data_IF_748731221589
#
_entry.id   IF_748731221589
#
_cell.length_a   1.000
_cell.length_b   1.000
_cell.length_c   1.000
_cell.angle_alpha   90.00
_cell.angle_beta   90.00
_cell.angle_gamma   90.00
#
_symmetry.space_group_name_H-M   'P 1'
#
loop_
_entity.id
_entity.type
_entity.pdbx_description
1 polymer ?
#
# COMPACT_ATOMS: atom_id res chain seq x y z
N UNK A 1 24.92 34.01 -29.79
CA UNK A 1 24.86 32.85 -28.32
C UNK A 1 23.30 33.48 -27.81
N UNK A 2 22.69 32.86 -27.66
CA UNK A 2 21.44 32.46 -26.46
C UNK A 2 22.05 32.57 -25.17
N UNK A 3 21.84 34.02 -24.53
CA UNK A 3 22.38 33.69 -23.30
C UNK A 3 21.00 33.46 -22.30
N UNK A 4 21.13 32.01 -21.24
CA UNK A 4 20.22 31.57 -20.92
C UNK A 4 20.18 32.16 -19.45
N UNK A 5 19.20 33.13 -19.26
CA UNK A 5 19.04 34.01 -18.38
C UNK A 5 18.65 33.05 -17.02
N UNK A 6 19.60 33.04 -15.84
CA UNK A 6 19.56 32.43 -14.69
C UNK A 6 18.23 32.13 -13.66
N UNK A 7 17.18 31.49 -14.28
CA UNK A 7 16.27 31.09 -13.34
C UNK A 7 16.48 31.18 -12.46
N UNK A 8 15.88 32.45 -11.37
CA UNK A 8 16.15 32.43 -9.90
C UNK A 8 15.28 31.79 -9.27
N UNK A 9 15.77 30.66 -8.48
CA UNK A 9 14.96 29.56 -7.90
C UNK A 9 14.57 30.25 -6.63
N UNK A 10 13.06 30.61 -6.02
CA UNK A 10 12.59 31.57 -4.64
C UNK A 10 12.76 29.92 -4.32
N UNK A 11 13.56 29.43 -3.86
CA UNK A 11 13.57 28.80 -2.67
C UNK A 11 13.30 29.56 -0.99
N UNK A 12 12.95 29.16 -0.29
CA UNK A 12 12.94 29.86 1.02
C UNK A 12 13.13 29.08 1.63
N UNK A 13 14.13 29.29 2.70
CA UNK A 13 14.33 28.66 4.42
C UNK A 13 13.45 28.98 5.19
N UNK A 14 12.32 29.83 5.05
CA UNK A 14 11.34 30.02 5.73
C UNK A 14 10.72 28.75 5.71
N UNK A 15 10.05 28.18 7.17
CA UNK A 15 9.50 26.79 7.99
C UNK A 15 8.33 27.59 7.88
N UNK A 16 7.65 28.09 8.10
CA UNK A 16 6.58 28.93 8.08
C UNK A 16 5.64 27.67 7.42
N UNK A 17 4.78 27.67 8.45
CA UNK A 17 3.54 26.50 7.44
C UNK A 17 2.15 27.71 6.86
N UNK A 18 2.22 27.65 5.50
CA UNK A 18 1.40 28.48 4.96
C UNK A 18 0.01 28.55 5.03
N UNK A 19 -1.04 29.08 4.42
CA UNK A 19 -2.09 28.44 4.52
C UNK A 19 -2.86 27.62 3.06
N UNK A 20 -1.89 27.72 2.27
CA UNK A 20 -1.86 26.75 0.94
C UNK A 20 -1.48 25.42 1.50
N UNK A 21 -0.25 25.13 2.32
CA UNK A 21 -0.07 23.96 3.07
C UNK A 21 -0.77 23.46 3.26
N UNK A 22 -1.66 24.18 3.99
CA UNK A 22 -2.70 23.46 5.06
C UNK A 22 -4.00 22.99 4.17
N UNK A 23 -4.71 24.10 3.39
CA UNK A 23 -5.62 23.30 2.50
C UNK A 23 -5.45 22.63 1.62
N UNK A 24 -4.31 22.28 1.08
CA UNK A 24 -3.71 21.26 0.32
C UNK A 24 -3.69 20.05 1.25
N UNK A 25 -3.68 19.98 2.32
CA UNK A 25 -3.43 18.94 3.32
C UNK A 25 -4.62 18.31 3.49
N UNK A 26 -5.88 18.87 3.29
CA UNK A 26 -7.31 18.77 3.59
C UNK A 26 -7.63 18.27 2.39
N UNK A 27 -7.30 18.60 1.40
CA UNK A 27 -7.24 18.03 -0.09
C UNK A 27 -6.66 16.39 -0.45
N UNK A 28 -6.05 16.61 -0.27
CA UNK A 28 -4.46 14.95 0.21
C UNK A 28 -5.26 13.94 0.85
N UNK A 29 -5.97 14.66 1.97
CA UNK A 29 -6.44 13.53 3.33
C UNK A 29 -7.73 13.00 2.41
N UNK A 30 -8.86 13.94 1.93
CA UNK A 30 -9.82 13.34 1.28
C UNK A 30 -9.92 12.37 0.14
N UNK A 31 -9.10 13.16 -0.52
CA UNK A 31 -8.54 12.38 -1.86
C UNK A 31 -7.87 11.07 -1.10
N UNK A 32 -7.11 10.78 -0.19
CA UNK A 32 -6.78 9.20 0.59
C UNK A 32 -8.03 8.65 0.60
N UNK A 33 -8.80 9.06 1.51
CA UNK A 33 -10.03 8.92 1.92
C UNK A 33 -10.41 7.50 1.05
N UNK A 34 -11.38 8.82 -0.17
CA UNK A 34 -12.29 8.79 -0.92
C UNK A 34 -11.54 7.59 -2.00
N UNK A 35 -9.98 7.17 -1.92
CA UNK A 35 -9.14 6.19 -3.00
C UNK A 35 -9.05 5.06 -2.09
N UNK A 36 -9.28 4.95 -1.07
CA UNK A 36 -9.17 3.40 0.13
C UNK A 36 -10.43 2.78 -0.42
N UNK A 37 -10.03 1.51 -1.04
CA UNK A 37 -10.97 0.70 -0.90
C UNK A 37 -11.79 -0.62 0.19
N UNK A 38 -12.88 -0.02 0.64
CA UNK A 38 -13.22 -1.78 1.67
C UNK A 38 -13.68 -2.79 0.65
N UNK A 39 -12.62 -3.76 0.44
CA UNK A 39 -12.94 -5.57 0.25
C UNK A 39 -13.66 -6.02 0.67
N UNK A 40 -13.75 -6.25 2.20
CA UNK A 40 -14.53 -6.96 3.19
C UNK A 40 -15.23 -6.62 4.08
N UNK A 41 -16.26 -6.28 4.92
CA UNK A 41 -16.69 -5.87 6.20
C UNK A 41 -17.51 -7.07 6.74
N UNK A 42 -17.57 -7.41 7.43
CA UNK A 42 -18.45 -8.62 8.02
C UNK A 42 -18.97 -8.19 9.35
N UNK A 43 -19.38 -6.28 9.61
CA UNK A 43 -19.85 -5.30 10.54
C UNK A 43 -19.29 -5.15 11.62
N UNK A 44 -17.61 -5.48 11.38
CA UNK A 44 -16.53 -4.96 12.46
C UNK A 44 -16.48 -3.29 12.30
N UNK A 45 -16.22 -3.05 10.86
CA UNK A 45 -15.94 -1.33 10.22
C UNK A 45 -17.73 -0.69 10.48
N UNK A 46 -17.65 0.29 11.06
CA UNK A 46 -16.76 1.34 11.41
C UNK A 46 -16.57 0.84 12.77
N UNK A 47 -15.12 1.31 13.38
CA UNK A 47 -14.84 1.12 15.20
C UNK A 47 -15.60 2.24 15.79
N UNK A 48 -15.38 2.03 16.85
CA UNK A 48 -16.03 2.89 17.72
C UNK A 48 -15.09 3.78 18.39
N UNK A 49 -15.34 5.21 18.75
CA UNK A 49 -14.13 5.64 19.59
C UNK A 49 -13.49 5.25 20.94
N UNK A 50 -12.52 5.23 21.10
CA UNK A 50 -11.48 4.29 22.52
C UNK A 50 -11.41 3.35 22.08
N UNK A 51 -12.13 2.57 21.33
CA UNK A 51 -11.56 0.87 20.72
C UNK A 51 -9.67 0.72 21.47
N UNK A 52 -9.58 -0.35 21.75
CA UNK A 52 -8.57 -0.71 21.62
C UNK A 52 -7.88 -1.48 20.95
N UNK A 53 -6.63 -1.01 19.60
CA UNK A 53 -6.06 -1.73 19.06
C UNK A 53 -4.80 -2.51 19.16
N UNK A 54 -4.45 -3.95 18.85
CA UNK A 54 -3.15 -4.08 18.73
C UNK A 54 -3.03 -3.75 17.24
N UNK A 55 -2.08 -3.08 16.66
CA UNK A 55 -1.69 -2.20 15.31
C UNK A 55 -0.27 -3.16 15.04
N UNK A 56 -0.20 -3.76 14.07
CA UNK A 56 0.87 -4.75 13.40
C UNK A 56 1.64 -4.44 12.43
N UNK A 57 2.19 -5.18 11.74
CA UNK A 57 2.78 -4.80 10.10
C UNK A 57 3.66 -3.65 10.34
N UNK A 58 4.12 -4.09 8.43
CA UNK A 58 5.66 -3.00 8.72
C UNK A 58 4.50 -1.51 8.22
N UNK A 59 3.49 -1.47 7.72
CA UNK A 59 2.65 -0.24 7.25
C UNK A 59 2.45 0.50 8.51
N UNK A 60 2.29 0.16 9.44
CA UNK A 60 1.75 0.81 10.73
C UNK A 60 2.32 2.29 10.79
N UNK A 61 3.54 2.04 11.62
CA UNK A 61 4.83 3.08 11.28
C UNK A 61 5.32 3.49 10.00
N UNK A 62 5.51 2.74 9.36
CA UNK A 62 6.11 2.76 7.91
C UNK A 62 5.30 2.63 6.75
N UNK A 63 4.04 3.44 6.72
CA UNK A 63 3.34 3.77 6.18
C UNK A 63 3.87 3.96 4.63
N UNK A 64 3.29 3.04 3.41
CA UNK A 64 3.75 3.69 1.89
C UNK A 64 3.20 4.87 1.55
N UNK A 65 3.33 5.51 1.94
CA UNK A 65 3.20 7.07 1.47
C UNK A 65 3.01 7.19 -0.40
N UNK A 66 3.97 6.52 -1.26
CA UNK A 66 4.41 6.96 -2.59
C UNK A 66 5.26 6.09 -3.10
N UNK A 67 5.34 5.52 -4.50
CA UNK A 67 6.89 4.53 -4.82
C UNK A 67 7.80 4.92 -4.98
N UNK A 68 8.95 4.45 -5.02
CA UNK A 68 10.53 5.11 -5.21
C UNK A 68 10.24 5.76 -6.64
N UNK A 69 11.54 6.25 -6.61
CA UNK A 69 12.21 7.17 -7.55
C UNK A 69 11.13 8.82 -7.46
N UNK A 70 10.87 9.04 -8.70
CA UNK A 70 9.91 10.37 -8.83
C UNK A 70 8.85 10.31 -7.88
N UNK A 71 7.68 9.44 -7.18
CA UNK A 71 7.42 9.19 -6.51
C UNK A 71 7.63 9.36 -4.86
N UNK A 72 8.69 9.25 -4.61
CA UNK A 72 9.08 9.59 -2.95
C UNK A 72 9.53 11.23 -3.32
N UNK A 73 8.61 12.11 -3.38
CA UNK A 73 8.57 13.04 -2.95
C UNK A 73 9.20 13.72 -1.27
N UNK A 74 9.91 14.93 -0.80
CA UNK A 74 9.93 15.26 -0.03
C UNK A 74 9.06 16.30 0.99
N UNK A 75 8.18 15.89 1.40
CA UNK A 75 7.55 16.11 2.51
C UNK A 75 7.80 17.06 3.71
N UNK A 76 7.32 18.22 4.18
CA UNK A 76 7.63 18.15 5.77
C UNK A 76 7.13 17.43 6.60
N UNK A 77 5.82 17.01 6.52
CA UNK A 77 5.63 15.80 7.74
C UNK A 77 4.55 14.37 6.60
N UNK A 78 4.85 13.32 7.00
CA UNK A 78 3.92 12.32 6.83
C UNK A 78 3.24 11.73 8.00
N UNK A 79 1.88 11.33 8.09
CA UNK A 79 1.00 10.76 9.17
C UNK A 79 0.99 9.32 8.59
N UNK A 80 1.80 8.49 9.67
CA UNK A 80 1.63 6.93 9.93
C UNK A 80 0.31 6.63 9.71
N UNK A 81 -0.17 5.20 9.79
CA UNK A 81 -1.78 4.39 10.05
C UNK A 81 -1.42 4.91 11.92
N UNK A 82 -0.38 4.74 12.50
CA UNK A 82 -0.26 4.78 13.81
C UNK A 82 -0.39 5.82 14.03
N UNK A 83 0.03 6.72 13.91
CA UNK A 83 0.04 8.11 14.42
C UNK A 83 -1.67 8.39 13.93
N UNK A 84 -1.85 8.57 12.49
CA UNK A 84 -3.12 8.72 12.30
C UNK A 84 -4.49 8.20 13.29
N UNK A 85 -4.31 6.60 13.92
CA UNK A 85 -4.83 6.49 14.22
C UNK A 85 -5.01 6.64 16.10
N UNK A 86 -4.08 6.69 16.52
CA UNK A 86 -3.59 8.18 17.99
C UNK A 86 -4.66 9.35 17.90
N UNK A 87 -4.42 9.75 16.49
CA UNK A 87 -4.67 11.31 16.19
C UNK A 87 -6.53 11.18 16.06
N UNK A 88 -6.97 9.95 16.06
CA UNK A 88 -8.45 9.93 16.08
C UNK A 88 -8.87 9.43 17.27
N UNK A 89 -8.31 9.13 18.32
CA UNK A 89 -8.44 8.72 19.86
C UNK A 89 -8.25 7.28 19.65
N UNK A 90 -8.01 6.26 19.46
CA UNK A 90 -7.94 5.21 19.38
C UNK A 90 -6.96 5.04 20.73
N UNK A 91 -6.66 3.84 21.14
CA UNK A 91 -5.98 3.52 22.12
C UNK A 91 -4.93 2.12 21.32
N UNK A 92 -3.80 2.49 21.01
CA UNK A 92 -2.74 1.45 20.31
C UNK A 92 -2.20 0.60 21.34
N UNK A 93 -2.25 -0.57 21.57
CA UNK A 93 -1.98 -1.15 22.73
C UNK A 93 -0.27 -2.34 22.38
N UNK A 94 0.06 -1.93 21.37
CA UNK A 94 1.44 -2.42 20.70
C UNK A 94 2.53 -1.55 20.64
N UNK A 95 2.31 0.15 21.25
CA UNK A 95 3.26 0.91 20.98
C UNK A 95 4.81 0.30 21.13
N UNK A 96 5.33 -0.63 22.17
CA UNK A 96 6.63 -1.04 22.03
C UNK A 96 6.94 -2.16 20.73
N UNK A 97 5.66 -2.60 20.37
CA UNK A 97 6.28 -3.40 18.93
C UNK A 97 6.55 -2.43 17.79
N UNK A 98 5.63 -1.47 17.50
CA UNK A 98 5.97 -0.04 16.93
C UNK A 98 7.41 0.61 16.75
N UNK A 99 7.84 0.64 18.53
CA UNK A 99 8.83 1.56 18.34
C UNK A 99 10.17 0.46 17.91
N UNK A 100 10.31 -0.89 18.30
CA UNK A 100 11.05 -1.94 18.26
C UNK A 100 11.20 -2.00 16.52
N UNK A 101 10.30 -1.95 16.14
CA UNK A 101 9.73 -2.11 14.48
C UNK A 101 10.55 -0.97 13.72
N UNK A 102 10.26 0.32 14.54
CA UNK A 102 11.18 1.52 13.90
C UNK A 102 12.35 1.53 14.27
N UNK A 103 12.97 0.79 14.83
CA UNK A 103 14.55 0.71 15.17
C UNK A 103 15.15 -0.45 13.96
N UNK A 104 14.36 -1.67 14.33
CA UNK A 104 14.81 -2.83 13.41
C UNK A 104 14.65 -2.09 11.50
N UNK A 105 13.86 -0.98 11.41
CA UNK A 105 13.85 -0.17 9.85
C UNK A 105 14.70 0.38 9.51
N UNK A 106 15.26 1.26 10.84
CA UNK A 106 16.75 2.14 10.52
C UNK A 106 17.91 1.19 10.34
N UNK A 107 18.45 0.60 10.90
CA UNK A 107 19.21 -0.57 10.81
C UNK A 107 19.43 -1.22 9.75
N UNK A 108 18.08 -1.48 8.88
CA UNK A 108 18.02 -2.63 7.56
C UNK A 108 18.41 -1.27 6.67
N UNK A 109 17.35 -0.25 7.01
CA UNK A 109 17.74 0.89 5.72
C UNK A 109 19.22 1.63 5.79
N UNK A 110 19.98 1.52 6.66
CA UNK A 110 20.87 1.70 7.14
C UNK A 110 22.06 0.26 6.29
N UNK A 111 21.83 -0.42 6.23
CA UNK A 111 22.48 -1.37 5.99
C UNK A 111 21.97 -1.78 4.49
N UNK A 112 21.11 -1.51 3.59
CA UNK A 112 20.51 -1.22 2.47
C UNK A 112 21.51 0.07 2.03
N UNK A 113 21.71 0.92 2.19
CA UNK A 113 22.47 2.20 1.93
C UNK A 113 24.14 1.85 1.83
N UNK A 114 24.37 1.20 2.78
CA UNK A 114 25.69 0.97 2.69
C UNK A 114 26.78 -0.74 1.59
N UNK A 115 24.99 -1.53 1.36
CA UNK A 115 25.33 -2.12 0.38
C UNK A 115 25.50 -1.36 -0.97
N UNK A 116 24.45 -0.55 -1.23
CA UNK A 116 24.86 0.53 -2.30
C UNK A 116 25.81 1.13 -2.62
N UNK A 117 26.34 1.59 -1.36
CA UNK A 117 27.61 2.55 -1.57
C UNK A 117 28.88 1.96 -2.21
N UNK A 118 28.94 0.12 -1.76
CA UNK A 118 30.15 -0.41 -1.55
C UNK A 118 29.91 -1.42 -3.17
N UNK A 119 28.88 -1.24 -3.71
CA UNK A 119 28.43 -2.59 -4.78
C UNK A 119 29.05 -1.00 -6.07
N UNK A 120 28.74 0.41 -5.68
CA UNK A 120 28.97 1.65 -6.84
C UNK A 120 30.63 2.22 -6.23
N UNK A 121 30.88 1.90 -5.45
CA UNK A 121 32.47 2.41 -5.54
C UNK A 121 33.21 1.52 -6.61
N UNK A 122 32.93 0.48 -6.56
CA UNK A 122 33.95 0.09 -7.70
C UNK A 122 33.66 0.44 -9.23
N UNK A 123 32.47 1.02 -9.74
CA UNK A 123 32.03 1.47 -11.18
C UNK A 123 32.73 2.66 -11.41
N UNK A 124 33.41 2.62 -13.23
CA UNK A 124 34.09 3.26 -13.38
C UNK A 124 32.70 4.90 -13.85
N UNK A 125 31.60 4.58 -13.88
CA UNK A 125 30.63 5.90 -13.93
C UNK A 125 29.87 5.82 -12.84
N UNK A 126 30.35 6.79 -11.21
CA UNK A 126 29.95 6.95 -10.18
C UNK A 126 28.05 7.20 -10.49
N UNK A 127 28.04 7.66 -11.52
CA UNK A 127 26.45 8.31 -11.41
C UNK A 127 25.70 7.63 -11.94
N UNK A 128 25.65 7.03 -13.17
CA UNK A 128 24.89 6.08 -14.18
C UNK A 128 25.11 4.53 -13.42
N UNK A 129 25.96 4.37 -12.50
CA UNK A 129 26.74 3.34 -11.79
C UNK A 129 25.17 3.06 -10.93
N UNK A 130 25.25 4.00 -10.10
CA UNK A 130 24.48 4.63 -8.86
C UNK A 130 23.27 4.09 -9.04
N UNK A 131 22.73 4.60 -10.14
CA UNK A 131 21.29 4.33 -10.93
C UNK A 131 20.82 3.14 -11.20
N UNK A 132 21.70 2.29 -11.51
CA UNK A 132 21.55 1.05 -12.19
C UNK A 132 21.50 0.32 -10.88
N UNK A 133 23.03 0.26 -9.52
CA UNK A 133 22.88 -0.04 -8.96
C UNK A 133 21.70 -0.42 -7.61
N UNK A 134 21.26 1.16 -7.48
CA UNK A 134 19.79 1.36 -6.48
C UNK A 134 18.31 0.64 -7.11
N UNK A 135 18.26 1.00 -8.80
CA UNK A 135 17.28 0.45 -9.52
C UNK A 135 17.39 -1.26 -9.24
N UNK A 136 18.45 -2.16 -9.29
CA UNK A 136 18.64 -3.82 -9.43
C UNK A 136 18.56 -3.96 -7.72
N UNK A 137 18.71 -2.85 -6.52
CA UNK A 137 18.77 -3.68 -5.56
C UNK A 137 18.09 -3.08 -4.64
N UNK A 138 16.31 -3.38 -5.04
CA UNK A 138 15.12 -3.33 -4.29
C UNK A 138 15.85 -2.96 -2.36
N UNK A 139 14.84 -1.85 -1.65
CA UNK A 139 14.68 -1.78 -0.26
C UNK A 139 13.72 -2.97 0.22
N UNK A 140 14.11 -4.07 0.90
CA UNK A 140 13.11 -4.85 1.16
C UNK A 140 12.62 -4.52 3.15
N UNK A 141 11.72 -4.38 3.04
CA UNK A 141 11.77 -3.83 4.70
C UNK A 141 11.50 -5.40 5.23
N UNK A 142 11.90 -5.18 6.57
CA UNK A 142 11.95 -6.35 7.95
C UNK A 142 10.32 -6.31 7.97
N UNK A 143 10.10 -7.54 8.50
CA UNK A 143 9.21 -8.33 9.05
C UNK A 143 8.28 -7.93 10.54
N UNK A 144 9.64 -7.35 10.85
CA UNK A 144 9.41 -7.27 12.48
C UNK A 144 9.46 -8.44 13.37
N UNK A 145 9.48 -7.67 14.90
CA UNK A 145 9.44 -8.81 15.55
C UNK A 145 8.16 -9.73 15.76
N UNK A 146 8.48 -10.89 16.50
CA UNK A 146 7.08 -12.13 16.27
C UNK A 146 6.05 -10.75 17.04
N UNK A 147 4.73 -10.91 17.09
CA UNK A 147 3.91 -10.73 18.00
C UNK A 147 3.40 -11.37 19.17
N UNK A 148 3.02 -10.29 19.93
CA UNK A 148 2.69 -11.16 21.34
C UNK A 148 1.04 -10.44 21.32
N UNK A 149 0.66 -11.03 22.36
CA UNK A 149 -0.96 -10.68 22.76
C UNK A 149 -1.13 -9.52 23.51
N UNK A 150 -2.10 -8.63 23.67
CA UNK A 150 -2.44 -7.34 24.05
C UNK A 150 -3.43 -7.77 24.69
N UNK A 151 -4.59 -6.71 25.24
CA UNK A 151 -5.75 -6.72 26.17
C UNK A 151 -6.66 -5.46 24.74
N UNK A 152 -6.02 -5.55 23.50
CA UNK A 152 -7.07 -5.17 22.47
C UNK A 152 -7.94 -5.61 22.49
N UNK A 153 -9.22 -4.92 21.81
CA UNK A 153 -10.68 -5.46 21.37
C UNK A 153 -10.30 -6.08 20.02
N UNK A 154 -9.40 -5.60 18.79
CA UNK A 154 -9.61 -5.58 17.71
C UNK A 154 -7.75 -5.53 17.27
N UNK A 155 -7.38 -6.52 16.67
CA UNK A 155 -5.71 -6.56 15.63
C UNK A 155 -6.31 -6.02 14.58
N UNK A 156 -5.41 -4.83 13.70
CA UNK A 156 -5.31 -4.69 12.60
C UNK A 156 -3.26 -5.00 12.19
N UNK A 157 -3.85 -5.68 10.72
CA UNK A 157 -2.55 -6.06 10.48
C UNK A 157 -2.30 -5.21 9.07
N UNK A 158 -1.35 -4.60 9.03
CA UNK A 158 -0.98 -3.59 7.86
C UNK A 158 0.27 -4.44 6.93
N UNK A 159 -0.27 -5.02 5.88
CA UNK A 159 0.61 -5.13 4.78
C UNK A 159 1.22 -4.56 4.08
N UNK A 160 2.49 -4.29 3.58
CA UNK A 160 2.93 -3.29 2.95
C UNK A 160 3.70 -3.60 2.42
N UNK A 161 3.84 -2.94 0.53
CA UNK A 161 4.99 -3.07 0.01
C UNK A 161 5.16 -1.98 -1.06
N UNK A 162 6.29 -1.72 -1.56
CA UNK A 162 6.70 -0.44 -2.33
C UNK A 162 6.55 -0.63 -3.65
N UNK A 163 5.84 -0.03 -4.40
CA UNK A 163 5.74 0.18 -5.87
C UNK A 163 5.94 1.48 -6.09
N UNK A 164 7.13 0.99 -7.27
CA UNK A 164 7.45 2.38 -7.90
C UNK A 164 8.18 2.63 -8.74
N UNK A 165 8.71 3.47 -9.55
CA UNK A 165 9.47 3.97 -10.40
C UNK A 165 10.86 2.69 -10.39
N UNK A 166 11.88 2.36 -11.93
CA UNK A 166 12.74 1.51 -11.96
C UNK A 166 12.25 0.56 -12.00
N UNK A 167 11.51 -0.41 -11.10
CA UNK A 167 11.22 -1.97 -10.83
C UNK A 167 10.15 -2.67 -11.23
N UNK A 168 10.07 -3.34 -11.98
CA UNK A 168 9.14 -4.04 -11.51
C UNK A 168 8.70 -5.34 -10.51
N UNK A 169 7.58 -5.66 -10.28
CA UNK A 169 7.21 -6.22 -9.49
C UNK A 169 7.19 -7.79 -9.50
N UNK A 170 8.02 -8.45 -8.12
CA UNK A 170 8.21 -9.88 -8.84
C UNK A 170 7.46 -10.74 -7.96
N UNK A 171 7.61 -12.05 -8.80
CA UNK A 171 6.12 -12.70 -8.08
C UNK A 171 7.03 -13.91 -7.00
N UNK A 172 7.54 -13.24 -5.53
CA UNK A 172 8.45 -13.45 -4.74
C UNK A 172 8.21 -13.33 -3.28
N UNK A 173 8.59 -14.18 -2.37
CA UNK A 173 7.84 -13.86 -1.16
C UNK A 173 8.94 -12.65 -0.72
N UNK A 174 8.04 -11.69 -0.03
CA UNK A 174 8.16 -10.22 0.10
C UNK A 174 7.84 -9.09 -0.69
N UNK A 175 7.45 -9.82 -1.60
CA UNK A 175 6.72 -9.05 -2.65
C UNK A 175 5.55 -9.09 -3.25
N UNK A 176 5.47 -10.06 -4.23
CA UNK A 176 3.75 -10.76 -4.56
C UNK A 176 3.05 -11.46 -3.10
N UNK A 177 4.10 -12.48 -3.23
CA UNK A 177 3.60 -13.19 -1.61
C UNK A 177 4.66 -12.29 -0.35
N UNK A 178 3.45 -13.06 0.76
CA UNK A 178 3.94 -13.12 2.01
C UNK A 178 5.34 -13.59 2.04
N UNK A 179 6.15 -13.45 2.72
CA UNK A 179 7.20 -14.24 3.48
C UNK A 179 6.98 -15.04 4.87
N UNK A 180 7.68 -16.08 4.99
CA UNK A 180 7.75 -16.98 6.33
C UNK A 180 6.87 -15.91 7.19
N UNK A 181 7.72 -14.57 7.61
CA UNK A 181 7.41 -14.51 9.03
C UNK A 181 6.25 -13.70 8.95
N UNK A 182 5.89 -12.81 7.90
CA UNK A 182 4.51 -12.24 7.84
C UNK A 182 3.00 -13.51 7.55
N UNK A 183 3.33 -14.17 6.97
CA UNK A 183 2.41 -15.66 7.10
C UNK A 183 2.57 -15.97 8.84
N UNK A 184 3.62 -16.48 9.10
CA UNK A 184 3.38 -16.32 11.27
C UNK A 184 2.76 -15.37 11.72
N UNK A 185 3.10 -14.13 11.57
CA UNK A 185 2.68 -13.01 12.09
C UNK A 185 1.37 -12.46 11.96
N UNK A 186 0.71 -13.06 11.02
CA UNK A 186 -1.11 -12.90 10.70
C UNK A 186 -1.40 -14.00 11.35
N UNK A 187 -0.89 -15.56 11.00
CA UNK A 187 -1.05 -16.88 11.99
C UNK A 187 -1.67 -16.94 13.39
N UNK A 188 -0.11 -16.18 13.68
CA UNK A 188 -0.33 -15.70 15.51
C UNK A 188 -1.53 -14.28 15.43
N UNK A 189 -1.71 -14.06 14.82
CA UNK A 189 -2.46 -12.52 15.20
C UNK A 189 -4.05 -13.03 15.04
N UNK A 190 -4.41 -14.02 14.25
CA UNK A 190 -5.36 -14.75 14.08
C UNK A 190 -5.69 -15.75 14.85
N UNK A 191 -5.19 -16.31 16.04
CA UNK A 191 -4.84 -16.72 16.80
C UNK A 191 -4.96 -16.12 18.77
N UNK A 192 -4.47 -15.12 18.09
CA UNK A 192 -4.26 -14.55 19.54
C UNK A 192 -5.67 -13.52 19.77
N UNK A 193 -6.18 -12.79 18.51
CA UNK A 193 -7.49 -12.14 18.19
C UNK A 193 -8.61 -12.51 18.12
N UNK A 194 -9.85 -12.39 18.41
CA UNK A 194 -11.36 -12.62 17.41
C UNK A 194 -11.50 -11.89 16.87
N UNK A 195 -10.94 -10.88 16.75
CA UNK A 195 -11.43 -9.50 15.44
C UNK A 195 -10.08 -9.49 14.73
N UNK A 196 -10.20 -9.37 13.60
CA UNK A 196 -8.89 -8.91 12.64
C UNK A 196 -9.25 -8.27 11.75
N UNK A 197 -8.65 -7.61 11.25
CA UNK A 197 -8.56 -6.45 10.06
C UNK A 197 -7.69 -6.26 9.50
N UNK A 198 -7.05 -6.02 8.58
CA UNK A 198 -6.08 -6.29 7.53
C UNK A 198 -5.91 -5.25 6.66
N UNK A 199 -4.85 -4.17 6.45
CA UNK A 199 -4.74 -3.35 5.23
C UNK A 199 -3.92 -3.70 4.60
N UNK A 200 -4.26 -3.54 3.12
CA UNK A 200 -3.23 -4.09 1.98
C UNK A 200 -2.99 -2.63 1.51
N UNK A 201 -1.41 -1.70 1.90
CA UNK A 201 -0.73 -0.57 1.58
C UNK A 201 0.17 -1.00 0.59
N UNK A 202 -0.26 -1.29 -0.88
CA UNK A 202 0.72 -1.61 -1.69
C UNK A 202 0.13 -0.31 -3.45
N UNK A 203 0.65 -0.27 -3.91
CA UNK A 203 0.61 0.06 -4.87
C UNK A 203 0.35 -0.56 -6.39
N UNK A 204 0.31 -1.68 -6.18
CA UNK A 204 0.11 -3.23 -6.98
C UNK A 204 -0.47 -4.37 -6.61
N UNK A 205 0.18 -5.37 -6.90
CA UNK A 205 -1.08 -6.32 -6.83
C UNK A 205 -0.24 -7.00 -5.50
N UNK A 206 -0.91 -7.77 -4.62
CA UNK A 206 -0.09 -8.88 -3.55
C UNK A 206 -1.06 -10.14 -3.55
N UNK A 207 -0.65 -11.34 -3.04
CA UNK A 207 -1.55 -12.11 -2.81
C UNK A 207 -2.34 -12.26 -1.48
N UNK A 208 -3.38 -12.52 -1.70
CA UNK A 208 -4.79 -12.49 -0.68
C UNK A 208 -5.39 -13.64 -0.47
N UNK A 209 -4.17 -14.68 -0.35
CA UNK A 209 -4.65 -16.63 -0.35
C UNK A 209 -5.31 -16.66 1.04
N UNK A 210 -4.49 -15.92 2.13
CA UNK A 210 -4.88 -15.91 3.50
C UNK A 210 -6.34 -15.34 3.94
N UNK A 211 -6.83 -14.84 3.02
CA UNK A 211 -8.21 -14.54 3.14
C UNK A 211 -9.57 -16.10 3.25
N UNK A 212 -8.58 -16.87 2.44
CA UNK A 212 -9.55 -18.34 2.56
C UNK A 212 -9.02 -19.01 4.16
N UNK A 213 -7.84 -18.72 4.41
CA UNK A 213 -7.61 -19.41 5.75
C UNK A 213 -8.16 -18.86 6.70
N UNK A 214 -8.04 -17.74 7.05
CA UNK A 214 -8.67 -17.09 8.48
C UNK A 214 -10.04 -16.33 8.46
N UNK A 215 -10.90 -17.11 9.30
CA UNK A 215 -12.45 -16.76 9.18
C UNK A 215 -12.47 -15.99 9.86
N UNK A 216 -11.70 -15.59 10.94
CA UNK A 216 -11.39 -13.95 12.08
C UNK A 216 -10.97 -12.78 11.69
N UNK A 217 -10.13 -12.77 9.76
CA UNK A 217 -10.42 -11.13 9.49
C UNK A 217 -11.54 -11.03 9.04
N UNK A 218 -12.30 -10.14 9.57
CA UNK A 218 -14.04 -9.59 9.59
C UNK A 218 -13.59 -8.32 8.10
N UNK A 219 -12.68 -7.65 8.24
CA UNK A 219 -12.47 -6.65 7.38
C UNK A 219 -11.56 -6.84 7.00
N UNK A 220 -11.00 -5.91 5.45
CA UNK A 220 -9.99 -5.94 4.08
C UNK A 220 -10.06 -4.96 3.60
N UNK A 221 -9.27 -3.92 3.61
CA UNK A 221 -9.15 -3.11 2.99
C UNK A 221 -7.60 -2.63 1.91
N UNK A 222 -8.11 -2.47 0.68
CA UNK A 222 -7.15 -1.74 -0.32
C UNK A 222 -6.80 -0.10 0.11
N UNK A 223 -5.51 0.18 0.45
CA UNK A 223 -5.06 1.71 1.07
C UNK A 223 -3.98 1.94 -0.18
N UNK A 224 -3.80 1.29 -1.22
CA UNK A 224 -2.72 2.02 -1.83
C UNK A 224 -1.81 2.61 -1.29
N UNK A 225 -1.16 3.44 -1.92
CA UNK A 225 -0.02 4.77 -1.66
C UNK A 225 -0.44 6.02 -1.60
N UNK A 226 -1.24 6.22 0.03
CA UNK A 226 -2.15 7.40 -0.15
C UNK A 226 -1.87 9.31 0.28
N UNK A 227 -0.53 9.01 0.11
CA UNK A 227 0.16 10.01 0.32
C UNK A 227 0.70 10.71 1.77
N UNK A 228 0.81 11.98 2.24
CA UNK A 228 1.49 12.49 3.27
C UNK A 228 0.16 12.57 4.43
N UNK A 229 -0.99 11.96 3.94
CA UNK A 229 -1.91 11.95 4.78
C UNK A 229 -2.71 10.61 5.15
N UNK A 230 -2.18 9.39 4.77
CA UNK A 230 -2.52 8.29 4.69
C UNK A 230 -3.32 7.84 6.11
N UNK A 231 -2.64 8.13 6.81
CA UNK A 231 -2.56 7.56 8.51
C UNK A 231 -4.13 8.21 8.78
N UNK A 232 -4.62 9.94 8.85
CA UNK A 232 -4.95 10.29 8.75
C UNK A 232 -7.12 9.80 8.12
N UNK A 233 -6.27 9.85 6.67
CA UNK A 233 -7.28 9.03 6.04
C UNK A 233 -7.73 8.38 6.37
N UNK A 234 -6.58 6.47 6.92
CA UNK A 234 -7.11 5.33 7.25
C UNK A 234 -7.84 5.57 8.61
N UNK A 235 -7.71 6.14 9.21
CA UNK A 235 -8.09 6.52 10.89
C UNK A 235 -9.96 7.34 10.78
N UNK A 236 -10.24 7.80 9.46
CA UNK A 236 -11.13 8.36 9.33
C UNK A 236 -12.07 7.52 8.39
N UNK A 237 -11.55 6.13 7.66
CA UNK A 237 -12.47 5.65 7.05
C UNK A 237 -12.59 4.37 8.37
N UNK A 238 -11.93 3.89 9.09
CA UNK A 238 -11.77 3.09 10.34
C UNK A 238 -12.75 3.66 11.79
N UNK A 239 -12.68 4.82 12.04
CA UNK A 239 -14.03 5.66 12.89
C UNK A 239 -15.28 5.69 12.30
N UNK A 240 -16.01 5.67 10.98
CA UNK A 240 -16.78 5.97 10.20
C UNK A 240 -16.89 7.34 9.96
N UNK A 241 -16.11 8.18 10.03
CA UNK A 241 -15.73 9.65 9.99
C UNK A 241 -16.14 10.17 8.68
N UNK A 242 -14.93 8.87 7.40
CA UNK A 242 -15.96 9.18 6.11
C UNK A 242 -16.19 7.57 5.63
N UNK A 243 -17.36 7.54 4.46
CA UNK A 243 -17.80 6.12 4.51
C UNK A 243 -16.89 5.80 3.38
N UNK A 244 -16.47 4.31 3.06
CA UNK A 244 -15.76 3.89 1.98
C UNK A 244 -16.47 4.17 0.86
N UNK A 245 -15.80 4.77 0.03
CA UNK A 245 -16.13 4.96 -1.88
C UNK A 245 -14.95 4.87 -2.95
N UNK A 246 -13.88 4.29 -2.36
CA UNK A 246 -12.77 3.71 -3.74
C UNK A 246 -13.38 2.51 -4.24
N UNK A 247 -13.03 2.37 -5.43
CA UNK A 247 -13.10 0.81 -6.33
C UNK A 247 -12.53 1.19 -7.07
N UNK A 248 -12.33 -0.58 -7.07
CA UNK A 248 -10.95 -1.41 -7.77
C UNK A 248 -10.55 -0.62 -8.94
N UNK A 249 -9.31 -0.30 -8.95
CA UNK A 249 -8.62 0.29 -10.53
C UNK A 249 -8.66 -0.60 -11.74
N UNK A 250 -8.54 -1.92 -10.88
CA UNK A 250 -7.70 -3.49 -12.05
C UNK A 250 -8.51 -4.69 -11.10
N UNK A 251 -8.58 -5.67 -11.73
CA UNK A 251 -9.11 -7.09 -11.30
C UNK A 251 -7.59 -8.26 -10.80
N UNK A 252 -8.52 -8.14 -9.28
CA UNK A 252 -7.27 -9.04 -8.49
C UNK A 252 -7.39 -10.40 -8.64
N UNK A 253 -6.83 -11.74 -9.61
CA UNK A 253 -6.95 -12.48 -9.58
C UNK A 253 -6.87 -13.65 -7.65
N UNK A 254 -7.17 -14.87 -7.98
CA UNK A 254 -7.24 -16.00 -6.88
C UNK A 254 -5.24 -15.95 -7.19
N UNK A 255 -4.87 -16.40 -8.17
CA UNK A 255 -3.40 -17.23 -8.48
C UNK A 255 -2.61 -16.22 -9.16
N UNK A 256 -1.57 -15.74 -8.87
CA UNK A 256 -0.58 -15.24 -9.48
C UNK A 256 -0.87 -15.70 -11.27
N UNK A 257 -0.58 -16.95 -11.40
CA UNK A 257 -0.60 -17.96 -12.89
C UNK A 257 -2.24 -17.76 -13.51
N UNK A 258 -3.28 -16.99 -12.74
CA UNK A 258 -4.77 -16.63 -13.12
C UNK A 258 -4.07 -15.12 -14.28
N UNK A 259 -2.90 -14.48 -14.49
CA UNK A 259 -2.79 -13.37 -15.15
C UNK A 259 -2.13 -13.43 -16.18
N UNK A 260 -2.82 -13.59 -17.54
CA UNK A 260 -2.29 -13.58 -19.03
C UNK A 260 -0.76 -13.96 -19.05
N UNK A 261 -0.18 -12.88 -18.63
CA UNK A 261 1.31 -12.77 -18.84
C UNK A 261 2.24 -13.29 -17.59
N UNK A 262 1.65 -13.76 -17.01
CA UNK A 262 2.44 -14.42 -15.30
C UNK A 262 3.77 -14.93 -15.69
N UNK A 263 3.74 -15.68 -16.92
CA UNK A 263 5.00 -16.69 -17.06
C UNK A 263 6.09 -15.29 -17.64
N UNK A 264 5.87 -14.29 -18.19
CA UNK A 264 6.54 -13.91 -19.13
C UNK A 264 6.40 -12.17 -19.31
N UNK A 265 5.91 -12.06 -17.93
CA UNK A 265 6.27 -10.33 -17.82
C UNK A 265 7.56 -10.42 -16.99
N UNK A 266 7.92 -8.87 -17.71
CA UNK A 266 9.37 -8.56 -17.13
C UNK A 266 9.95 -9.53 -17.86
N UNK A 267 10.72 -9.86 -16.70
CA UNK A 267 11.99 -10.79 -16.40
C UNK A 267 11.95 -12.13 -16.16
N UNK A 268 10.38 -12.93 -15.93
CA UNK A 268 9.84 -13.79 -15.80
C UNK A 268 10.45 -14.95 -16.85
N UNK A 269 10.60 -14.61 -17.74
CA UNK A 269 11.04 -15.56 -18.71
C UNK A 269 12.31 -15.45 -19.15
N UNK A 270 13.15 -14.85 -18.38
CA UNK A 270 14.62 -14.37 -18.40
C UNK A 270 15.25 -13.66 -19.27
N UNK A 271 14.43 -13.16 -20.22
CA UNK A 271 14.66 -12.30 -21.27
C UNK A 271 14.35 -11.08 -21.43
N UNK A 272 15.28 -10.48 -21.26
CA UNK A 272 15.38 -8.85 -21.01
C UNK A 272 15.58 -8.16 -22.08
N UNK A 273 15.68 -8.96 -22.90
CA UNK A 273 15.89 -8.17 -24.19
C UNK A 273 14.67 -7.79 -24.99
N UNK A 274 13.85 -8.58 -25.49
CA UNK A 274 13.31 -9.05 -25.69
C UNK A 274 11.61 -8.86 -25.03
N UNK A 275 10.34 -7.90 -25.20
CA UNK A 275 9.45 -8.22 -24.21
C UNK A 275 7.93 -8.29 -25.60
N UNK A 276 6.91 -9.17 -25.41
CA UNK A 276 6.16 -9.66 -26.04
C UNK A 276 4.75 -9.06 -25.71
N UNK A 277 4.04 -8.08 -26.32
CA UNK A 277 2.82 -7.69 -26.18
C UNK A 277 1.47 -8.75 -26.92
N UNK A 278 1.54 -9.89 -26.15
CA UNK A 278 0.23 -10.68 -26.19
C UNK A 278 -0.88 -10.44 -26.03
N UNK A 279 -1.36 -9.55 -25.25
CA UNK A 279 -3.11 -9.81 -24.78
C UNK A 279 -3.58 -9.32 -25.94
N UNK A 280 -2.82 -8.46 -26.58
CA UNK A 280 -3.86 -7.46 -27.73
C UNK A 280 -4.67 -6.84 -26.88
N UNK A 281 -6.39 -6.99 -27.23
CA UNK A 281 -7.38 -5.97 -26.85
C UNK A 281 -7.60 -6.64 -24.93
N UNK A 282 -6.90 -8.27 -25.01
CA UNK A 282 -7.72 -8.75 -23.48
C UNK A 282 -6.48 -8.18 -22.02
N UNK A 283 -6.70 -7.02 -22.10
CA UNK A 283 -5.76 -6.62 -20.24
C UNK A 283 -6.99 -6.06 -19.48
N UNK A 284 -6.28 -6.46 -18.96
CA UNK A 284 -6.90 -6.35 -17.16
C UNK A 284 -8.03 -7.47 -17.11
N UNK A 285 -9.43 -6.28 -16.76
CA UNK A 285 -10.97 -6.81 -16.70
C UNK A 285 -11.67 -7.69 -18.10
N UNK A 286 -10.75 -7.33 -18.96
CA UNK A 286 -11.33 -7.64 -20.14
C UNK A 286 -10.82 -8.81 -20.38
N UNK A 287 -9.57 -9.10 -20.25
CA UNK A 287 -9.20 -10.75 -20.19
C UNK A 287 -10.09 -11.41 -19.10
N UNK A 288 -10.13 -11.07 -18.13
CA UNK A 288 -11.22 -12.35 -16.73
C UNK A 288 -12.55 -12.33 -17.30
N UNK A 289 -13.23 -11.42 -17.92
CA UNK A 289 -14.79 -11.15 -18.39
C UNK A 289 -14.70 -12.20 -19.40
N UNK A 290 -13.37 -11.99 -20.59
CA UNK A 290 -13.70 -12.30 -22.20
C UNK A 290 -13.77 -14.06 -22.20
N UNK A 291 -12.82 -14.40 -21.00
CA UNK A 291 -12.65 -15.70 -20.74
C UNK A 291 -12.82 -16.69 -19.62
N UNK A 292 -13.89 -16.19 -19.11
CA UNK A 292 -14.54 -16.84 -18.01
C UNK A 292 -13.68 -16.99 -16.51
N UNK A 293 -12.46 -16.28 -16.35
CA UNK A 293 -11.02 -16.19 -15.50
C UNK A 293 -11.52 -16.21 -13.66
N UNK A 294 -11.67 -16.65 -12.88
CA UNK A 294 -12.05 -15.74 -11.82
C UNK A 294 -11.65 -15.15 -11.09
N UNK A 295 -11.99 -13.91 -10.89
CA UNK A 295 -11.18 -13.17 -9.58
C UNK A 295 -11.07 -13.01 -7.83
N UNK A 296 -10.87 -12.60 -7.63
CA UNK A 296 -11.05 -12.53 -5.89
C UNK A 296 -12.01 -11.23 -5.94
N UNK A 297 -11.30 -10.03 -6.89
CA UNK A 297 -11.83 -8.50 -6.91
C UNK A 297 -11.85 -7.95 -8.24
N UNK A 298 -12.79 -8.26 -8.70
CA UNK A 298 -13.31 -7.33 -9.69
C UNK A 298 -12.74 -5.71 -10.18
N UNK A 299 -12.38 -5.88 -11.44
CA UNK A 299 -12.67 -3.84 -11.63
C UNK A 299 -13.86 -3.19 -10.91
N UNK A 300 -13.79 -1.99 -10.66
CA UNK A 300 -15.17 -1.15 -10.06
C UNK A 300 -15.33 -2.24 -8.63
N UNK A 301 -14.74 -3.27 -8.35
CA UNK A 301 -15.76 -3.75 -7.01
C UNK A 301 -14.88 -3.18 -5.66
N UNK A 302 -15.65 -2.55 -4.66
CA UNK A 302 -15.49 -1.89 -3.33
C UNK A 302 -16.96 -1.83 -2.60
N UNK A 303 -16.98 -2.07 -1.31
CA UNK A 303 -17.78 -1.91 -0.34
C UNK A 303 -18.36 -0.69 0.24
N UNK A 304 -18.85 -0.25 0.83
CA UNK A 304 -19.41 0.88 1.31
C UNK A 304 -20.44 0.47 2.74
N UNK A 305 -20.32 1.60 3.95
CA UNK A 305 -20.80 1.55 5.18
C UNK A 305 -22.65 1.70 5.01
N UNK A 306 -23.21 1.92 3.86
CA UNK A 306 -24.31 2.06 3.16
C UNK A 306 -24.06 0.92 2.00
N UNK A 307 -25.67 1.03 1.72
CA UNK A 307 -26.04 0.00 0.73
C UNK A 307 -26.93 0.88 -0.56
N UNK A 308 -26.96 0.59 -1.71
CA UNK A 308 -27.39 1.73 -2.77
C UNK A 308 -28.50 0.86 -4.06
N UNK A 309 -29.44 1.43 -4.14
CA UNK A 309 -30.25 0.85 -5.02
C UNK A 309 -30.68 1.73 -6.23
N UNK A 310 -30.12 0.89 -7.30
CA UNK A 310 -29.97 1.48 -8.71
C UNK A 310 -31.26 1.39 -9.31
N UNK A 311 -31.96 2.72 -10.08
CA UNK A 311 -33.20 2.16 -10.33
C UNK A 311 -32.88 3.01 -12.44
N UNK A 312 -32.61 2.28 -13.35
CA UNK A 312 -33.08 2.92 -14.63
C UNK A 312 -35.03 3.75 -14.67
N UNK A 313 -34.34 4.84 -14.50
CA UNK A 313 -36.06 5.60 -15.08
C UNK A 313 -36.45 5.72 -16.32
N UNK A 314 -35.58 6.08 -17.40
CA UNK A 314 -35.82 6.12 -18.37
C UNK A 314 -34.05 5.43 -19.17
N UNK A 315 -34.41 4.93 -20.65
CA UNK A 315 -33.46 5.01 -21.30
C UNK A 315 -33.87 5.10 -22.89
N UNK A 316 -33.58 6.50 -23.32
CA UNK A 316 -34.08 7.07 -24.72
C UNK A 316 -32.85 6.64 -25.69
N UNK A 317 -33.02 6.06 -26.90
CA UNK A 317 -32.14 6.28 -28.06
C UNK A 317 -32.12 7.08 -29.01
N UNK A 318 -31.14 7.76 -29.08
CA UNK A 318 -30.86 8.81 -29.92
C UNK A 318 -30.88 8.14 -31.37
N UNK A 319 -31.35 8.89 -32.49
CA UNK A 319 -30.87 8.10 -33.91
C UNK A 319 -30.01 9.64 -34.08
#
# INVERSE_FOLDING_TARGET
>A
MRTIKTRHFTGTTDNTVTRRELDNRKVARRAAAEGMVLLKNEGILPLKEGTKIALYGVGASRTIKGGTGSGDVNERETVSIYQGMKNAGFEITTEDWIKDYDEQYQAARYAWRDEIEEKTASLEDEVLGFFNVYSTTPFRMPAGAPVTQTDADVAIYILSRIAGEGADRFDEAGDYYLTEEEKKQLSDICSMYKHVIVAVNTGGLADLSFMDEYKNIEALLQIVQPGMEAGNAFADIISGKVTPSGKMTDSWAYKYEDYPNSKTFSHNNGNVDKEYYTEGLYVGYRYFDSFDVPVRYGFGYGLSYTTFETKVLSAVLKD
#
